data_IF_764262025868
#
_entry.id   IF_764262025868
#
_cell.length_a   1.000
_cell.length_b   1.000
_cell.length_c   1.000
_cell.angle_alpha   90.00
_cell.angle_beta   90.00
_cell.angle_gamma   90.00
#
_symmetry.space_group_name_H-M   'P 1'
#
loop_
_entity.id
_entity.type
_entity.pdbx_description
1 polymer ?
#
# COMPACT_ATOMS: atom_id res chain seq x y z
N UNK A 1 -10.82 -9.18 -24.32
CA UNK A 1 -9.59 -9.69 -23.40
C UNK A 1 -8.74 -8.91 -21.99
N UNK A 2 -10.17 -8.11 -21.14
CA UNK A 2 -9.92 -7.71 -20.15
C UNK A 2 -9.90 -8.35 -19.02
N UNK A 3 -9.96 -9.56 -19.02
CA UNK A 3 -9.84 -10.13 -17.40
C UNK A 3 -8.51 -10.16 -16.60
N UNK A 4 -7.30 -10.46 -17.49
CA UNK A 4 -6.38 -11.03 -16.63
C UNK A 4 -5.54 -9.86 -16.18
N UNK A 5 -6.35 -8.26 -15.99
CA UNK A 5 -5.65 -7.50 -15.39
C UNK A 5 -6.28 -7.65 -14.18
N UNK A 6 -7.66 -8.00 -14.45
CA UNK A 6 -8.37 -7.76 -13.01
C UNK A 6 -7.73 -8.76 -11.80
N UNK A 7 -7.43 -9.86 -11.97
CA UNK A 7 -7.44 -10.84 -11.22
C UNK A 7 -5.63 -10.70 -11.01
N UNK A 8 -5.11 -10.15 -11.50
CA UNK A 8 -3.55 -9.71 -11.19
C UNK A 8 -3.51 -8.69 -10.25
N UNK A 9 -4.05 -8.00 -9.81
CA UNK A 9 -4.39 -7.03 -9.37
C UNK A 9 -4.33 -6.98 -7.69
N UNK A 10 -4.87 -8.10 -7.52
CA UNK A 10 -5.05 -8.52 -5.76
C UNK A 10 -3.54 -9.08 -5.55
N UNK A 11 -3.13 -10.00 -6.51
CA UNK A 11 -1.64 -10.32 -6.34
C UNK A 11 -0.10 -9.19 -6.22
N UNK A 12 -0.39 -8.26 -7.25
CA UNK A 12 -0.05 -7.48 -7.21
C UNK A 12 0.04 -6.22 -6.03
N UNK A 13 -1.24 -6.30 -5.70
CA UNK A 13 -1.07 -5.89 -4.15
C UNK A 13 -0.76 -6.62 -2.98
N UNK A 14 -0.91 -7.63 -2.65
CA UNK A 14 -0.10 -8.11 -1.90
C UNK A 14 1.33 -8.31 -1.76
N UNK A 15 1.75 -8.35 -3.31
CA UNK A 15 3.26 -8.61 -3.22
C UNK A 15 3.75 -6.80 -2.81
N UNK A 16 2.82 -5.96 -3.24
CA UNK A 16 3.36 -3.89 -2.65
C UNK A 16 3.17 -4.41 -1.12
N UNK A 17 1.98 -5.09 -0.59
CA UNK A 17 2.09 -4.96 1.14
C UNK A 17 3.08 -5.53 1.99
N UNK A 18 3.59 -6.74 1.18
CA UNK A 18 4.91 -8.05 1.82
C UNK A 18 6.42 -6.37 1.41
N UNK A 19 6.03 -5.85 0.26
CA UNK A 19 7.05 -5.14 0.32
C UNK A 19 7.58 -3.70 1.11
N UNK A 20 6.58 -3.32 0.89
CA UNK A 20 5.87 -1.75 2.24
C UNK A 20 5.88 -2.42 3.24
N UNK A 21 5.87 -3.63 4.16
CA UNK A 21 5.47 -4.14 5.29
C UNK A 21 5.98 -3.07 6.37
N UNK A 22 7.28 -2.75 6.25
CA UNK A 22 7.98 -1.53 7.19
C UNK A 22 6.64 -0.22 7.30
N UNK A 23 6.87 0.52 6.36
CA UNK A 23 5.83 1.33 6.14
C UNK A 23 4.47 1.37 6.43
N UNK A 24 3.82 0.58 6.08
CA UNK A 24 2.54 -0.31 6.51
C UNK A 24 2.68 -0.72 7.73
N UNK A 25 3.89 -1.05 9.00
CA UNK A 25 3.65 -0.91 10.38
C UNK A 25 3.73 0.47 10.69
N UNK A 26 4.22 1.23 10.24
CA UNK A 26 4.59 2.85 11.09
C UNK A 26 3.70 3.70 10.61
N UNK A 27 2.42 3.31 9.70
CA UNK A 27 1.26 3.88 9.35
C UNK A 27 0.27 3.33 10.24
N UNK A 28 0.33 2.18 10.10
CA UNK A 28 -0.67 1.11 11.38
C UNK A 28 -0.71 1.79 12.85
N UNK A 29 1.07 1.69 13.28
CA UNK A 29 0.99 2.35 14.37
C UNK A 29 0.93 3.54 14.77
N UNK A 30 0.72 4.76 13.89
CA UNK A 30 -0.05 5.96 14.14
C UNK A 30 -1.42 5.95 14.04
N UNK A 31 -2.13 5.19 13.25
CA UNK A 31 -3.70 4.89 13.38
C UNK A 31 -4.46 4.29 14.43
N UNK A 32 -3.15 3.01 15.25
CA UNK A 32 -3.43 2.19 16.06
C UNK A 32 -3.20 3.41 17.74
N UNK A 33 -2.71 4.38 17.58
CA UNK A 33 -2.64 5.30 18.54
C UNK A 33 -3.03 6.27 18.73
N UNK A 34 -4.97 6.65 17.28
CA UNK A 34 -4.99 7.52 17.66
C UNK A 34 -6.95 7.15 17.59
N UNK A 35 -6.88 5.84 17.31
CA UNK A 35 -8.14 5.22 17.72
C UNK A 35 -8.89 5.70 19.01
N UNK A 36 -9.94 5.91 19.33
CA UNK A 36 -10.76 6.01 17.82
C UNK A 36 -11.22 7.23 17.13
N UNK A 37 -10.55 8.46 17.74
CA UNK A 37 -10.53 10.11 17.46
C UNK A 37 -9.42 9.71 16.33
N UNK A 38 -8.99 9.25 15.07
CA UNK A 38 -8.69 9.07 14.34
C UNK A 38 -8.77 10.36 12.88
N UNK A 39 -8.22 11.34 13.08
CA UNK A 39 -8.85 12.44 12.17
C UNK A 39 -8.01 12.30 10.60
N UNK A 40 -8.53 12.64 9.63
CA UNK A 40 -7.72 12.84 8.40
C UNK A 40 -6.78 13.85 8.29
N UNK A 41 -5.47 13.20 8.08
CA UNK A 41 -4.71 14.23 7.90
C UNK A 41 -3.15 13.80 9.02
N UNK A 42 -3.78 13.04 10.33
CA UNK A 42 -3.11 13.29 11.43
C UNK A 42 -1.44 12.40 10.69
N UNK A 43 -1.68 11.59 10.24
CA UNK A 43 -0.97 10.43 9.76
C UNK A 43 -0.61 10.41 8.27
N UNK A 44 -0.74 11.62 7.86
CA UNK A 44 -0.44 11.90 6.34
C UNK A 44 0.91 11.46 6.16
N UNK A 45 1.87 11.58 6.59
CA UNK A 45 3.37 11.65 6.63
C UNK A 45 3.57 10.26 6.37
N UNK A 46 3.12 9.46 6.90
CA UNK A 46 3.51 7.58 7.23
C UNK A 46 2.32 7.52 5.84
N UNK A 47 1.68 8.01 5.55
CA UNK A 47 0.16 7.44 4.73
C UNK A 47 1.28 7.51 3.50
N UNK A 48 1.90 9.18 2.99
CA UNK A 48 2.33 9.70 1.87
C UNK A 48 3.43 8.21 1.82
N UNK A 49 4.39 8.44 2.71
CA UNK A 49 5.44 7.11 2.53
C UNK A 49 4.95 5.94 2.03
N UNK A 50 4.16 5.47 2.50
CA UNK A 50 3.21 3.84 2.52
C UNK A 50 3.36 3.83 0.77
N UNK A 51 2.01 5.16 0.80
CA UNK A 51 1.91 5.08 -0.75
C UNK A 51 2.54 5.27 -1.68
N UNK A 52 3.64 5.84 -1.36
CA UNK A 52 5.23 5.99 -2.52
C UNK A 52 5.68 4.80 -2.54
N UNK A 53 5.76 3.90 -1.63
CA UNK A 53 6.46 2.78 -1.64
C UNK A 53 5.25 1.53 -2.05
N UNK A 54 3.93 1.29 -2.09
CA UNK A 54 2.70 0.65 -2.71
C UNK A 54 2.60 1.42 -4.13
N UNK A 55 2.87 2.45 -4.77
CA UNK A 55 2.93 2.78 -5.72
C UNK A 55 4.09 1.95 -6.82
N UNK A 56 5.22 2.37 -6.14
CA UNK A 56 6.25 1.40 -6.71
C UNK A 56 6.48 0.21 -7.12
N UNK A 57 6.11 -0.32 -5.88
CA UNK A 57 5.59 -2.26 -6.35
C UNK A 57 4.97 -2.58 -7.09
N UNK A 58 3.40 -1.87 -6.83
CA UNK A 58 2.20 -2.20 -7.79
C UNK A 58 3.25 -1.87 -9.56
N UNK A 59 3.09 -0.73 -9.63
CA UNK A 59 3.74 -0.81 -11.05
C UNK A 59 5.22 -1.69 -11.26
N UNK A 60 6.38 -2.20 -10.61
CA UNK A 60 6.95 -3.05 -10.97
C UNK A 60 6.39 -4.56 -11.25
N UNK A 61 5.50 -4.74 -10.01
CA UNK A 61 4.55 -6.11 -9.90
C UNK A 61 3.84 -6.27 -11.61
N UNK A 62 2.83 -4.97 -11.92
CA UNK A 62 2.62 -5.30 -12.85
C UNK A 62 3.42 -5.18 -14.30
N UNK A 63 4.14 -4.53 -14.34
CA UNK A 63 5.45 -4.54 -15.62
C UNK A 63 6.02 -5.70 -15.50
N UNK A 64 6.12 -6.58 -14.79
CA UNK A 64 6.87 -7.99 -14.95
C UNK A 64 5.56 -9.25 -15.07
N UNK A 65 4.68 -8.75 -15.36
CA UNK A 65 3.60 -9.68 -15.61
C UNK A 65 3.03 -9.59 -17.17
N UNK A 66 4.21 -8.79 -17.95
CA UNK A 66 3.72 -8.11 -19.58
C UNK A 66 5.06 -9.16 -20.20
#
# INVERSE_FOLDING_TARGET
MSGLARDRFPAAISAGLLSCSKEAAVYGGCIKTLLPEVERGVCDQEFQILKSCMRAALRHALAKSS
#
